data_IF_162479709886
#
_entry.id   IF_162479709886
#
_cell.length_a   1.000
_cell.length_b   1.000
_cell.length_c   1.000
_cell.angle_alpha   90.00
_cell.angle_beta   90.00
_cell.angle_gamma   90.00
#
_symmetry.space_group_name_H-M   'P 1'
#
loop_
_entity.id
_entity.type
_entity.pdbx_description
1 polymer ?
#
# COMPACT_ATOMS: atom_id res chain seq x y z
N UNK A 1 -3.03 14.32 71.88
CA UNK A 1 -2.02 12.97 72.31
C UNK A 1 -1.41 12.23 71.37
N UNK A 2 -0.50 11.75 71.61
CA UNK A 2 0.59 10.84 71.20
C UNK A 2 0.94 11.32 69.70
N UNK A 3 2.04 12.11 69.59
CA UNK A 3 3.37 11.40 69.78
C UNK A 3 3.43 9.92 68.55
N UNK A 4 4.74 9.30 67.95
CA UNK A 4 6.05 9.87 67.60
C UNK A 4 6.69 8.12 66.85
N UNK A 5 8.26 8.62 66.43
CA UNK A 5 9.29 9.88 66.01
C UNK A 5 9.64 9.30 64.79
N UNK A 6 9.89 10.27 63.79
CA UNK A 6 11.49 10.56 62.60
C UNK A 6 12.52 8.94 62.35
N UNK A 7 12.70 8.96 61.63
CA UNK A 7 14.33 9.10 60.92
C UNK A 7 14.40 8.82 59.46
N UNK A 8 15.47 9.00 58.53
CA UNK A 8 16.17 8.57 57.77
C UNK A 8 17.72 8.67 57.40
N UNK A 9 17.98 7.63 56.28
CA UNK A 9 19.34 8.04 56.34
C UNK A 9 19.97 8.12 54.46
N UNK A 10 20.39 8.56 54.18
CA UNK A 10 20.68 8.95 52.49
C UNK A 10 22.12 8.57 52.66
N UNK A 11 22.67 7.73 51.62
CA UNK A 11 24.19 7.49 50.73
C UNK A 11 23.95 7.08 49.49
N UNK A 12 24.34 7.63 48.90
CA UNK A 12 25.12 7.13 47.22
C UNK A 12 26.65 6.83 47.34
N UNK A 13 26.69 6.10 46.42
CA UNK A 13 28.09 5.46 45.58
C UNK A 13 27.93 4.66 44.23
N UNK A 14 28.48 5.01 43.61
CA UNK A 14 29.13 5.24 41.96
C UNK A 14 29.54 4.09 41.27
N UNK A 15 28.91 3.44 39.99
CA UNK A 15 29.44 3.08 39.42
C UNK A 15 31.00 2.14 38.79
N UNK A 16 31.13 0.85 38.24
CA UNK A 16 32.15 0.77 36.53
C UNK A 16 32.69 -0.29 36.73
N UNK A 17 32.75 -1.66 36.19
CA UNK A 17 33.77 -2.53 35.19
C UNK A 17 34.19 -3.67 35.63
N UNK A 18 33.80 -4.63 34.61
CA UNK A 18 34.46 -5.71 33.77
C UNK A 18 34.86 -6.78 34.64
N UNK A 19 34.31 -7.90 34.58
CA UNK A 19 35.05 -9.26 33.62
C UNK A 19 36.06 -10.33 34.13
N UNK A 20 35.31 -11.11 34.33
CA UNK A 20 35.99 -12.73 34.02
C UNK A 20 35.90 -14.10 34.56
N UNK A 21 34.97 -14.98 33.36
CA UNK A 21 35.43 -16.52 33.53
C UNK A 21 34.78 -17.32 34.78
N UNK A 22 34.73 -18.47 33.95
CA UNK A 22 33.43 -19.68 34.90
C UNK A 22 34.63 -20.43 35.23
N UNK A 23 34.40 -21.28 36.37
CA UNK A 23 34.46 -22.73 35.33
C UNK A 23 33.50 -23.90 35.48
N UNK A 24 33.52 -24.76 34.84
CA UNK A 24 32.56 -26.06 34.90
C UNK A 24 32.80 -27.18 35.71
N UNK A 25 32.11 -28.04 36.36
CA UNK A 25 32.72 -29.08 37.59
C UNK A 25 32.31 -30.33 35.77
N UNK A 26 33.97 -31.09 36.41
CA UNK A 26 34.03 -32.84 36.47
C UNK A 26 32.71 -33.76 35.96
N UNK A 27 33.34 -34.48 35.66
CA UNK A 27 32.93 -36.05 35.65
C UNK A 27 34.18 -37.16 36.44
N UNK A 28 34.09 -37.68 37.12
CA UNK A 28 35.57 -38.76 37.92
C UNK A 28 35.10 -39.99 37.41
N UNK A 29 35.69 -40.72 36.91
CA UNK A 29 35.64 -42.11 36.66
C UNK A 29 37.34 -42.86 37.09
N UNK A 30 37.10 -44.41 38.09
CA UNK A 30 38.31 -44.62 38.75
C UNK A 30 39.20 -46.27 37.99
N UNK A 31 40.28 -46.38 38.55
CA UNK A 31 40.65 -47.88 38.72
C UNK A 31 40.91 -48.18 37.54
N UNK A 32 42.35 -48.96 37.36
CA UNK A 32 43.17 -49.65 38.09
C UNK A 32 44.42 -49.24 37.44
N UNK A 33 45.31 -50.09 38.85
CA UNK A 33 46.86 -49.80 38.60
C UNK A 33 47.41 -51.17 38.24
N UNK A 34 48.67 -51.29 37.14
CA UNK A 34 49.66 -52.13 37.87
C UNK A 34 50.69 -52.20 36.43
N UNK A 35 51.98 -51.27 37.62
CA UNK A 35 53.40 -51.33 37.16
C UNK A 35 54.40 -51.97 36.13
N UNK A 36 55.25 -50.72 36.38
CA UNK A 36 56.70 -51.21 35.88
C UNK A 36 57.09 -51.53 33.85
N UNK A 37 57.44 -50.43 34.00
CA UNK A 37 58.47 -50.18 33.75
C UNK A 37 59.82 -50.87 32.52
N UNK A 38 60.67 -50.18 31.77
CA UNK A 38 62.44 -50.38 31.28
C UNK A 38 62.15 -50.68 29.35
N UNK A 39 62.81 -49.61 29.07
CA UNK A 39 63.87 -49.44 28.26
C UNK A 39 63.43 -50.17 26.87
N UNK A 40 63.68 -49.77 25.69
CA UNK A 40 65.05 -49.60 25.15
C UNK A 40 65.66 -50.42 23.78
N UNK A 41 65.66 -49.82 22.69
CA UNK A 41 66.26 -50.08 21.04
C UNK A 41 65.47 -51.41 20.35
N UNK A 42 65.32 -51.42 19.32
CA UNK A 42 66.09 -50.89 17.88
C UNK A 42 65.62 -52.46 17.37
N UNK A 43 65.08 -53.03 16.37
CA UNK A 43 65.60 -52.72 14.98
C UNK A 43 65.22 -54.70 14.65
N UNK A 44 64.67 -54.71 13.42
CA UNK A 44 65.05 -55.87 12.49
C UNK A 44 64.37 -57.08 12.38
N UNK A 45 63.81 -57.94 10.91
CA UNK A 45 63.57 -58.90 10.38
C UNK A 45 62.52 -59.82 10.74
N UNK A 46 61.06 -59.66 9.44
CA UNK A 46 60.41 -60.36 8.83
C UNK A 46 59.89 -61.41 9.12
N UNK A 47 59.02 -62.10 8.81
CA UNK A 47 58.43 -62.97 8.80
C UNK A 47 56.90 -62.70 8.21
N UNK A 48 56.12 -63.61 7.06
CA UNK A 48 55.20 -63.92 6.65
C UNK A 48 53.80 -63.36 6.92
N UNK A 49 53.05 -63.74 6.55
CA UNK A 49 51.07 -64.19 5.92
C UNK A 49 49.99 -63.83 6.88
N UNK A 50 49.27 -63.88 5.69
CA UNK A 50 47.60 -63.23 5.62
C UNK A 50 46.71 -62.76 6.80
N UNK A 51 45.97 -62.29 6.74
CA UNK A 51 44.25 -62.43 5.56
C UNK A 51 43.66 -61.02 5.42
N UNK A 52 43.84 -60.48 4.45
CA UNK A 52 42.44 -59.92 3.48
C UNK A 52 41.30 -59.68 3.78
N UNK A 53 40.58 -59.64 5.37
CA UNK A 53 39.05 -59.60 5.00
C UNK A 53 38.91 -58.34 6.31
N UNK A 54 39.08 -56.86 6.11
CA UNK A 54 38.31 -55.87 6.67
C UNK A 54 37.09 -55.68 6.25
N UNK A 55 36.03 -56.19 6.90
CA UNK A 55 34.69 -56.04 7.02
C UNK A 55 34.44 -54.45 7.81
N UNK A 56 34.42 -53.68 6.56
CA UNK A 56 34.26 -52.30 7.12
C UNK A 56 32.56 -51.89 7.22
N UNK A 57 32.41 -52.18 8.80
CA UNK A 57 31.34 -52.20 9.26
C UNK A 57 31.45 -50.41 9.63
N UNK A 58 30.80 -49.43 8.63
CA UNK A 58 30.31 -48.54 8.83
C UNK A 58 29.24 -47.91 10.14
N UNK A 59 29.37 -48.63 11.51
CA UNK A 59 28.70 -47.04 12.47
C UNK A 59 28.82 -46.10 11.91
N UNK A 60 27.60 -45.36 11.25
CA UNK A 60 27.60 -44.39 11.19
C UNK A 60 26.72 -43.79 12.37
N UNK A 61 26.86 -43.66 13.61
CA UNK A 61 26.13 -42.97 14.65
C UNK A 61 25.57 -41.27 13.99
N UNK A 62 24.57 -42.07 13.63
CA UNK A 62 23.08 -40.91 12.83
C UNK A 62 22.93 -40.31 14.60
N UNK A 63 23.68 -39.57 15.23
CA UNK A 63 22.97 -38.77 15.93
C UNK A 63 21.92 -37.64 15.51
N UNK A 64 19.84 -38.28 15.63
CA UNK A 64 18.78 -37.92 15.40
C UNK A 64 18.66 -36.27 16.00
N UNK A 65 19.52 -35.24 15.50
CA UNK A 65 19.70 -33.52 15.87
C UNK A 65 17.88 -33.56 15.71
N UNK A 66 17.43 -33.60 17.05
CA UNK A 66 16.54 -33.05 17.35
C UNK A 66 15.84 -31.34 17.39
N UNK A 67 14.82 -30.72 16.82
CA UNK A 67 14.93 -29.54 16.53
C UNK A 67 14.28 -28.77 17.60
N UNK A 68 14.43 -27.59 17.70
CA UNK A 68 13.94 -26.49 18.63
C UNK A 68 12.34 -26.16 18.41
N UNK A 69 11.12 -26.08 18.99
CA UNK A 69 9.80 -25.52 18.72
C UNK A 69 9.65 -24.67 19.68
N UNK A 70 9.52 -23.00 18.88
CA UNK A 70 9.30 -21.89 20.19
C UNK A 70 7.85 -21.73 19.87
N UNK A 71 7.27 -21.33 21.12
CA UNK A 71 6.09 -21.15 21.25
C UNK A 71 5.52 -19.75 21.59
N UNK A 72 4.81 -18.47 20.33
CA UNK A 72 4.34 -17.39 20.21
C UNK A 72 3.11 -16.94 20.66
N UNK A 73 2.75 -17.05 21.75
CA UNK A 73 1.24 -17.03 22.29
C UNK A 73 0.47 -15.83 22.01
N UNK A 74 0.77 -15.13 21.01
CA UNK A 74 0.17 -13.96 19.79
C UNK A 74 -0.63 -12.93 20.94
N UNK A 75 -0.20 -12.45 21.93
CA UNK A 75 -1.03 -11.70 22.94
C UNK A 75 -1.55 -12.35 23.88
N UNK A 76 -1.73 -13.47 23.79
CA UNK A 76 -2.14 -14.88 25.16
C UNK A 76 -0.71 -14.48 26.55
N UNK A 77 -1.02 -15.67 27.25
CA UNK A 77 -0.20 -15.85 27.92
C UNK A 77 0.23 -17.52 27.94
N UNK A 78 1.34 -18.13 28.12
CA UNK A 78 1.81 -19.62 28.34
C UNK A 78 1.44 -19.91 29.87
N UNK A 79 0.37 -20.86 30.33
CA UNK A 79 -0.44 -21.64 31.56
C UNK A 79 -0.02 -22.99 31.42
N UNK A 80 1.40 -23.28 30.83
CA UNK A 80 1.62 -24.44 30.98
C UNK A 80 3.73 -24.48 31.59
N UNK A 81 3.86 -25.30 32.27
CA UNK A 81 5.38 -24.85 32.75
C UNK A 81 6.20 -25.18 31.76
N UNK A 82 6.04 -24.83 30.31
CA UNK A 82 7.40 -24.80 29.37
C UNK A 82 6.80 -23.84 28.33
N UNK A 83 7.86 -23.35 27.58
CA UNK A 83 7.40 -22.60 26.86
C UNK A 83 8.17 -22.68 25.40
N UNK A 84 8.70 -23.78 24.92
CA UNK A 84 9.77 -24.38 23.83
C UNK A 84 9.51 -26.29 24.22
N UNK A 85 9.72 -27.68 22.93
CA UNK A 85 9.70 -28.14 23.02
C UNK A 85 10.59 -28.82 21.97
N UNK A 86 11.40 -29.96 22.47
CA UNK A 86 12.33 -30.90 21.27
C UNK A 86 11.61 -32.27 20.53
N UNK A 87 11.76 -31.64 19.09
CA UNK A 87 11.09 -32.92 17.85
C UNK A 87 12.18 -32.98 16.98
N UNK A 88 11.69 -34.84 16.90
CA UNK A 88 12.48 -35.36 15.73
C UNK A 88 11.58 -35.69 14.53
N UNK A 89 11.86 -35.58 13.17
CA UNK A 89 11.74 -35.37 11.76
C UNK A 89 10.93 -36.79 11.66
N UNK A 90 10.15 -36.87 11.13
CA UNK A 90 9.49 -38.39 10.97
C UNK A 90 8.46 -38.77 12.30
N UNK A 91 8.54 -38.18 13.80
CA UNK A 91 8.03 -38.03 14.59
C UNK A 91 6.93 -36.88 14.64
N UNK A 92 5.69 -37.58 16.12
CA UNK A 92 4.63 -36.63 16.23
C UNK A 92 5.02 -34.85 17.05
N UNK A 93 4.85 -34.38 17.14
CA UNK A 93 4.97 -32.70 17.70
C UNK A 93 4.80 -32.78 19.40
N UNK A 94 3.92 -34.11 20.09
CA UNK A 94 3.81 -34.53 21.49
C UNK A 94 3.13 -32.91 22.23
N UNK A 95 3.27 -33.43 22.98
CA UNK A 95 2.36 -32.24 24.02
C UNK A 95 2.56 -30.96 23.86
N UNK A 96 1.65 -29.86 23.34
CA UNK A 96 1.98 -28.65 22.94
C UNK A 96 1.60 -27.75 24.03
N UNK A 97 2.35 -26.94 24.64
CA UNK A 97 1.95 -25.76 26.01
C UNK A 97 0.57 -25.44 25.92
N UNK A 98 -0.03 -25.46 26.50
CA UNK A 98 -1.60 -25.01 27.09
C UNK A 98 -1.23 -23.42 27.35
N UNK A 99 -2.29 -22.32 26.96
CA UNK A 99 -2.11 -20.92 26.45
C UNK A 99 -3.58 -20.26 27.01
N UNK A 100 -3.50 -18.96 27.51
CA UNK A 100 -4.56 -18.10 27.82
C UNK A 100 -5.10 -17.14 27.02
N UNK A 101 -5.98 -16.51 27.10
CA UNK A 101 -6.10 -14.94 26.65
C UNK A 101 -7.52 -14.50 27.17
N UNK A 102 -7.73 -13.58 27.87
CA UNK A 102 -8.73 -12.61 28.63
C UNK A 102 -9.69 -12.16 27.58
N UNK A 103 -10.88 -12.78 27.47
CA UNK A 103 -11.48 -12.65 26.62
C UNK A 103 -11.69 -12.86 24.75
N UNK A 104 -10.86 -14.44 24.89
CA UNK A 104 -10.49 -15.05 24.02
C UNK A 104 -10.82 -16.68 24.02
N UNK A 105 -11.09 -17.12 22.95
CA UNK A 105 -11.00 -18.44 22.86
C UNK A 105 -9.92 -19.10 21.77
N UNK A 106 -8.94 -20.54 22.48
CA UNK A 106 -7.59 -20.47 22.05
C UNK A 106 -8.03 -21.35 20.68
N UNK A 107 -7.64 -21.53 19.75
CA UNK A 107 -8.36 -22.29 18.15
C UNK A 107 -7.32 -23.22 17.81
N UNK A 108 -6.20 -23.38 18.58
CA UNK A 108 -4.75 -23.96 18.17
C UNK A 108 -3.01 -23.18 18.20
N UNK A 109 -2.34 -23.84 17.93
CA UNK A 109 -0.86 -23.84 17.49
C UNK A 109 -0.95 -24.04 16.22
N UNK A 110 -0.09 -22.43 15.29
CA UNK A 110 -0.15 -22.40 13.89
C UNK A 110 1.14 -22.02 13.25
N UNK A 111 1.47 -22.73 12.04
CA UNK A 111 3.00 -22.38 11.62
C UNK A 111 3.16 -21.10 10.76
N UNK A 112 2.10 -20.23 11.16
CA UNK A 112 1.91 -18.39 11.14
C UNK A 112 0.93 -17.57 12.08
N UNK A 113 1.78 -16.60 12.20
CA UNK A 113 0.78 -15.48 12.73
C UNK A 113 -0.64 -15.28 12.18
N UNK A 114 -0.81 -15.53 10.98
CA UNK A 114 -2.31 -15.61 10.68
C UNK A 114 -2.22 -16.48 8.82
N UNK A 115 -3.04 -17.42 9.14
CA UNK A 115 -3.18 -18.06 8.41
C UNK A 115 -2.07 -19.48 8.95
N UNK A 116 -1.93 -20.48 7.73
CA UNK A 116 -0.56 -21.58 8.25
C UNK A 116 -1.39 -22.80 8.54
N UNK A 117 -0.63 -23.56 8.54
CA UNK A 117 -1.55 -25.24 8.83
C UNK A 117 -1.39 -25.63 10.51
N UNK A 118 -2.40 -25.84 10.78
CA UNK A 118 -2.57 -26.11 12.45
C UNK A 118 -2.04 -27.13 12.82
N UNK A 119 -0.82 -27.23 13.89
CA UNK A 119 -0.31 -28.02 14.83
C UNK A 119 -1.10 -28.24 15.48
N UNK A 120 -1.13 -29.83 15.82
CA UNK A 120 -1.27 -30.44 16.93
C UNK A 120 -0.67 -31.39 17.54
N UNK A 121 -0.58 -32.06 18.69
CA UNK A 121 0.45 -32.86 19.30
C UNK A 121 0.42 -34.68 18.66
N UNK A 122 -0.38 -34.74 17.99
CA UNK A 122 -0.62 -35.99 16.75
C UNK A 122 -0.16 -35.68 15.70
N UNK A 123 0.60 -34.46 14.94
CA UNK A 123 0.88 -33.97 13.83
C UNK A 123 2.03 -34.15 13.54
N UNK A 124 2.74 -35.24 12.55
CA UNK A 124 3.76 -35.50 12.51
C UNK A 124 5.30 -34.05 11.91
N UNK A 125 5.99 -34.32 12.64
CA UNK A 125 7.13 -33.22 12.08
C UNK A 125 7.75 -33.71 10.91
N UNK A 126 7.89 -32.24 9.80
CA UNK A 126 8.47 -32.52 8.84
C UNK A 126 9.20 -30.98 9.08
N UNK A 127 9.78 -30.97 10.02
CA UNK A 127 11.15 -30.23 10.11
C UNK A 127 12.18 -30.38 9.35
N UNK A 128 13.23 -29.07 9.11
CA UNK A 128 14.73 -29.75 8.45
C UNK A 128 15.62 -28.13 9.50
N UNK A 129 15.48 -27.46 10.53
CA UNK A 129 15.74 -26.46 11.29
C UNK A 129 14.64 -26.21 12.19
N UNK A 130 14.88 -25.26 13.42
CA UNK A 130 14.00 -24.76 14.17
C UNK A 130 12.92 -24.29 14.13
N UNK A 131 11.80 -23.73 14.90
CA UNK A 131 10.67 -23.45 14.62
C UNK A 131 10.19 -22.75 15.41
N UNK A 132 9.32 -21.30 14.67
CA UNK A 132 7.61 -21.07 15.58
C UNK A 132 6.66 -21.34 15.29
N UNK A 133 6.02 -21.87 16.45
CA UNK A 133 4.38 -22.16 16.16
C UNK A 133 3.41 -21.01 17.12
N UNK A 134 2.43 -20.01 16.56
CA UNK A 134 1.86 -18.89 16.90
C UNK A 134 0.52 -19.74 16.93
N UNK A 135 0.10 -18.97 18.40
CA UNK A 135 -1.10 -19.70 19.14
C UNK A 135 -2.56 -18.30 17.95
N UNK A 136 -3.46 -18.88 17.73
CA UNK A 136 -4.80 -18.20 17.30
C UNK A 136 -5.70 -17.91 18.31
N UNK A 137 -6.59 -17.08 18.00
CA UNK A 137 -7.41 -16.60 18.85
C UNK A 137 -8.82 -16.22 18.45
N UNK A 138 -9.77 -16.79 19.22
CA UNK A 138 -11.09 -16.22 18.70
C UNK A 138 -12.04 -15.51 19.86
N UNK A 139 -12.38 -14.34 19.40
CA UNK A 139 -13.07 -13.28 20.93
C UNK A 139 -14.22 -13.93 21.36
N UNK A 140 -14.64 -13.64 21.90
CA UNK A 140 -15.36 -14.56 23.02
C UNK A 140 -16.22 -13.29 23.36
N UNK A 141 -17.35 -13.39 23.26
CA UNK A 141 -18.53 -11.63 23.44
C UNK A 141 -18.18 -11.00 22.51
N UNK A 142 -17.43 -10.74 21.55
CA UNK A 142 -17.71 -9.84 20.41
C UNK A 142 -18.80 -9.51 19.51
N UNK A 143 -19.21 -8.43 18.65
CA UNK A 143 -20.35 -8.50 18.27
C UNK A 143 -19.56 -7.85 17.18
N UNK A 144 -19.49 -8.17 15.59
CA UNK A 144 -19.32 -7.80 14.33
C UNK A 144 -19.66 -6.52 13.63
N UNK A 145 -19.19 -5.85 13.10
CA UNK A 145 -19.10 -4.02 12.44
C UNK A 145 -19.19 -4.89 11.06
N UNK A 146 -19.89 -5.46 9.87
CA UNK A 146 -19.84 -5.34 8.25
C UNK A 146 -20.14 -4.25 7.71
N UNK A 147 -18.92 -3.41 6.90
CA UNK A 147 -19.19 -1.99 6.39
C UNK A 147 -19.31 -2.81 5.34
N UNK A 148 -20.72 -2.66 4.67
CA UNK A 148 -21.11 -2.63 3.11
C UNK A 148 -20.42 -1.15 2.12
N UNK A 149 -19.18 -0.85 1.55
CA UNK A 149 -18.41 -0.10 1.37
C UNK A 149 -19.22 0.10 -0.38
N UNK A 150 -19.44 -0.54 -1.09
CA UNK A 150 -19.46 -0.81 -2.67
C UNK A 150 -18.58 0.13 -3.21
N UNK A 151 -17.23 -0.85 -3.02
CA UNK A 151 -16.18 -0.24 -4.14
C UNK A 151 -15.18 1.13 -3.10
N UNK A 152 -16.17 1.37 -1.83
CA UNK A 152 -14.92 2.13 -1.14
C UNK A 152 -13.88 1.92 -0.22
N UNK A 153 -13.47 2.26 0.61
CA UNK A 153 -12.21 1.93 1.96
C UNK A 153 -12.82 2.98 3.21
N UNK A 154 -12.71 1.96 3.87
CA UNK A 154 -13.15 2.24 5.40
C UNK A 154 -12.49 3.27 6.29
N UNK A 155 -12.70 4.07 7.14
CA UNK A 155 -11.87 4.43 8.02
C UNK A 155 -10.77 3.62 8.88
N UNK A 156 -9.54 3.82 8.82
CA UNK A 156 -8.94 2.65 10.20
C UNK A 156 -9.17 2.68 11.50
N UNK A 157 -9.62 4.08 11.66
CA UNK A 157 -10.68 4.50 13.24
C UNK A 157 -11.82 3.73 13.71
N UNK A 158 -12.27 2.85 12.47
CA UNK A 158 -13.83 2.13 11.77
C UNK A 158 -13.22 1.18 12.90
N UNK A 159 -13.78 0.40 13.93
CA UNK A 159 -13.71 -0.84 14.21
C UNK A 159 -14.53 -1.94 14.30
N UNK A 160 -13.70 -3.49 13.42
CA UNK A 160 -15.14 -4.27 13.10
C UNK A 160 -15.58 -4.77 14.02
N UNK A 161 -15.35 -5.18 15.62
CA UNK A 161 -15.74 -5.73 16.46
C UNK A 161 -15.69 -4.53 17.47
N UNK A 162 -16.74 -4.74 18.26
CA UNK A 162 -17.28 -3.99 19.60
C UNK A 162 -17.96 -5.04 20.78
N UNK A 163 -17.95 -4.83 22.02
CA UNK A 163 -18.30 -5.37 23.10
C UNK A 163 -19.85 -4.90 24.05
N UNK A 164 -20.87 -5.61 24.34
CA UNK A 164 -21.97 -4.69 25.04
C UNK A 164 -21.22 -3.53 26.52
N UNK A 165 -19.96 -3.99 26.42
CA UNK A 165 -19.17 -2.77 27.40
C UNK A 165 -18.39 -1.40 26.63
N UNK A 166 -18.27 -1.46 25.45
CA UNK A 166 -17.95 -0.49 24.60
C UNK A 166 -18.54 0.70 24.69
N UNK A 167 -17.64 2.14 24.74
CA UNK A 167 -18.50 2.93 24.90
C UNK A 167 -19.12 3.52 23.27
N UNK A 168 -19.64 4.47 23.07
CA UNK A 168 -20.46 4.42 21.95
C UNK A 168 -19.11 5.07 21.05
N UNK A 169 -19.20 4.28 19.86
CA UNK A 169 -18.43 4.21 18.82
C UNK A 169 -19.05 5.49 17.81
N UNK A 170 -18.17 6.40 17.73
CA UNK A 170 -18.95 7.50 16.66
C UNK A 170 -18.09 7.07 15.16
N UNK A 171 -19.01 7.12 14.49
CA UNK A 171 -18.27 6.48 12.88
C UNK A 171 -17.62 7.15 12.10
N UNK A 172 -16.38 6.82 11.51
CA UNK A 172 -15.83 7.93 10.59
C UNK A 172 -16.53 7.79 9.14
N UNK A 173 -15.71 8.47 8.54
CA UNK A 173 -16.53 8.51 6.95
C UNK A 173 -15.06 8.20 5.71
N UNK A 174 -15.56 7.09 5.62
CA UNK A 174 -15.09 6.42 4.56
C UNK A 174 -14.70 6.88 2.93
N UNK A 175 -14.05 6.79 2.33
CA UNK A 175 -13.74 7.39 1.23
C UNK A 175 -13.82 6.58 -0.11
N UNK A 176 -14.41 7.36 -1.21
CA UNK A 176 -14.27 6.29 -2.60
C UNK A 176 -13.75 6.95 -3.71
N UNK A 177 -13.09 7.01 -4.20
CA UNK A 177 -12.49 7.85 -5.60
C UNK A 177 -13.82 8.02 -6.30
N UNK A 178 -14.23 9.37 -6.86
CA UNK A 178 -15.29 9.89 -7.61
C UNK A 178 -16.67 10.14 -6.88
N UNK A 179 -16.71 9.66 -5.62
CA UNK A 179 -17.94 9.96 -5.24
C UNK A 179 -17.36 10.87 -3.66
N UNK A 180 -18.47 11.54 -3.29
CA UNK A 180 -18.40 11.86 -1.73
C UNK A 180 -19.78 11.26 -0.88
N UNK A 181 -19.04 11.63 0.22
CA UNK A 181 -19.68 10.15 0.93
C UNK A 181 -20.98 10.85 1.75
N UNK A 182 -21.73 10.21 1.68
CA UNK A 182 -23.39 10.61 1.70
C UNK A 182 -24.07 10.38 3.61
N UNK A 183 -23.61 9.47 4.02
CA UNK A 183 -23.54 9.07 5.01
C UNK A 183 -23.26 7.84 5.45
N UNK A 184 -23.95 6.96 6.71
CA UNK A 184 -23.87 5.93 6.87
C UNK A 184 -25.45 5.57 7.42
N UNK A 185 -25.93 4.46 7.00
CA UNK A 185 -27.44 3.73 6.83
C UNK A 185 -27.20 2.36 7.77
N UNK A 186 -28.37 2.15 8.41
CA UNK A 186 -28.71 0.67 8.94
C UNK A 186 -29.39 0.00 7.99
N UNK A 187 -29.25 0.58 6.53
CA UNK A 187 -30.18 -0.34 5.54
C UNK A 187 -30.38 -0.04 4.27
N UNK A 188 -30.15 -1.03 3.33
CA UNK A 188 -29.42 -0.62 2.05
C UNK A 188 -30.29 0.42 1.13
N UNK A 189 -31.63 0.50 1.31
CA UNK A 189 -32.40 1.55 0.71
C UNK A 189 -31.94 3.03 1.57
N UNK A 190 -30.85 2.97 2.28
CA UNK A 190 -30.55 4.54 2.89
C UNK A 190 -31.64 5.33 3.21
N UNK A 191 -32.71 4.60 4.02
CA UNK A 191 -33.59 5.09 4.67
C UNK A 191 -33.53 5.64 6.66
N UNK A 192 -32.64 4.87 6.92
CA UNK A 192 -32.49 4.88 8.55
C UNK A 192 -30.99 5.38 8.57
N UNK A 193 -30.38 6.70 8.75
CA UNK A 193 -29.13 7.35 8.71
C UNK A 193 -28.30 7.07 9.89
N UNK A 194 -27.53 6.79 10.26
CA UNK A 194 -26.92 6.53 11.87
C UNK A 194 -25.11 7.09 11.77
N UNK A 195 -25.13 7.83 13.02
CA UNK A 195 -23.63 8.08 13.15
C UNK A 195 -22.86 7.68 14.34
N UNK A 196 -23.21 7.05 15.04
CA UNK A 196 -22.57 6.24 16.25
C UNK A 196 -23.26 4.74 16.37
N UNK A 197 -22.58 3.90 17.31
CA UNK A 197 -23.09 2.43 17.70
C UNK A 197 -22.78 3.11 19.07
N UNK A 198 -24.70 3.00 19.92
CA UNK A 198 -24.40 2.97 21.42
C UNK A 198 -23.86 2.35 21.72
N UNK A 199 -23.42 2.40 23.17
CA UNK A 199 -22.87 1.59 24.27
C UNK A 199 -24.17 0.80 24.64
N UNK A 200 -23.71 -0.42 24.68
CA UNK A 200 -24.87 -1.85 25.61
C UNK A 200 -25.69 -2.08 24.41
N UNK A 201 -25.32 -2.28 22.93
CA UNK A 201 -25.51 -2.64 21.75
C UNK A 201 -25.33 -4.47 22.01
N UNK A 202 -26.23 -5.02 21.96
CA UNK A 202 -26.02 -6.48 21.77
C UNK A 202 -26.37 -7.15 20.77
N UNK A 203 -25.72 -6.96 19.51
CA UNK A 203 -25.95 -7.74 18.41
C UNK A 203 -24.95 -7.07 17.26
N UNK A 204 -24.66 -7.96 16.18
CA UNK A 204 -23.87 -7.61 15.05
C UNK A 204 -24.62 -6.67 14.14
N UNK A 205 -23.99 -5.44 13.33
CA UNK A 205 -24.43 -4.50 12.70
C UNK A 205 -23.91 -5.13 11.37
N UNK A 206 -24.75 -4.22 10.39
CA UNK A 206 -24.23 -3.75 9.04
C UNK A 206 -24.49 -2.67 8.84
N UNK A 207 -23.39 -1.95 8.05
CA UNK A 207 -23.45 -0.15 7.80
C UNK A 207 -23.22 -0.75 6.44
N UNK A 208 -23.94 0.98 6.04
CA UNK A 208 -24.40 0.68 4.49
C UNK A 208 -24.13 2.35 3.77
N UNK A 209 -23.01 2.31 3.12
CA UNK A 209 -22.04 3.60 3.05
C UNK A 209 -22.68 4.15 1.87
N UNK A 210 -23.75 5.38 1.89
CA UNK A 210 -24.08 6.10 0.86
C UNK A 210 -23.10 6.80 0.14
N UNK A 211 -22.91 6.57 -1.30
CA UNK A 211 -22.47 7.38 -2.21
C UNK A 211 -23.23 8.32 -3.11
N UNK A 212 -22.22 9.18 -3.67
CA UNK A 212 -22.59 10.55 -4.15
C UNK A 212 -22.07 10.53 -5.30
N UNK A 213 -22.47 10.95 -6.44
CA UNK A 213 -21.39 10.93 -7.85
C UNK A 213 -20.83 12.26 -7.51
N UNK A 214 -19.24 12.23 -8.24
CA UNK A 214 -18.83 13.91 -8.07
C UNK A 214 -18.93 14.21 -9.42
N UNK A 215 -19.58 15.17 -10.00
CA UNK A 215 -20.01 15.99 -11.18
C UNK A 215 -18.50 15.91 -12.04
N UNK A 216 -18.18 15.33 -13.47
CA UNK A 216 -16.94 15.58 -14.08
C UNK A 216 -17.24 16.35 -15.80
N UNK A 217 -16.63 17.18 -15.56
CA UNK A 217 -16.99 17.91 -16.86
C UNK A 217 -16.62 17.37 -18.31
N UNK A 218 -17.15 17.37 -19.34
CA UNK A 218 -17.26 16.29 -20.32
C UNK A 218 -16.60 17.02 -21.52
N UNK A 219 -16.90 18.62 -21.79
CA UNK A 219 -16.06 19.19 -22.68
C UNK A 219 -16.74 20.74 -22.06
N UNK A 220 -15.60 21.99 -22.53
CA UNK A 220 -15.75 23.24 -22.30
C UNK A 220 -15.33 23.24 -23.90
N UNK A 221 -16.51 24.24 -23.92
CA UNK A 221 -16.85 24.58 -25.91
C UNK A 221 -16.11 26.50 -25.39
N UNK A 222 -14.88 26.86 -25.90
CA UNK A 222 -14.71 28.29 -25.81
C UNK A 222 -15.04 28.92 -26.91
N UNK A 223 -15.67 30.11 -26.90
CA UNK A 223 -15.65 31.19 -27.90
C UNK A 223 -14.95 32.69 -27.43
N UNK A 224 -15.36 33.67 -28.10
CA UNK A 224 -14.52 35.22 -27.64
C UNK A 224 -14.99 35.32 -26.41
N UNK A 225 -15.72 35.65 -25.62
CA UNK A 225 -16.32 35.72 -24.61
C UNK A 225 -16.87 35.12 -23.70
N UNK A 226 -16.99 34.14 -23.94
CA UNK A 226 -18.29 32.98 -23.04
C UNK A 226 -17.59 31.15 -23.18
N UNK A 227 -18.00 30.74 -22.13
CA UNK A 227 -17.20 29.11 -22.60
C UNK A 227 -18.46 28.27 -22.54
N UNK A 228 -19.12 27.62 -22.79
CA UNK A 228 -19.95 26.40 -23.01
C UNK A 228 -19.73 25.30 -22.10
N UNK A 229 -19.81 24.78 -20.68
CA UNK A 229 -19.74 23.77 -20.17
C UNK A 229 -20.70 22.61 -20.27
N UNK A 230 -19.99 21.14 -20.38
CA UNK A 230 -21.22 20.16 -20.58
C UNK A 230 -20.72 19.44 -19.59
N UNK A 231 -21.62 18.16 -18.60
CA UNK A 231 -21.00 17.23 -18.08
C UNK A 231 -21.64 16.49 -18.14
N UNK A 232 -21.62 15.24 -17.31
CA UNK A 232 -22.28 13.66 -17.32
C UNK A 232 -23.26 14.15 -16.51
N UNK A 233 -24.50 13.83 -16.74
CA UNK A 233 -25.36 13.51 -15.54
C UNK A 233 -24.80 12.50 -14.03
N UNK A 234 -24.97 13.24 -12.93
CA UNK A 234 -24.63 12.72 -11.99
C UNK A 234 -26.14 12.12 -11.64
N UNK A 235 -26.66 11.39 -10.96
CA UNK A 235 -28.01 10.30 -10.80
C UNK A 235 -28.40 11.23 -9.18
N UNK A 236 -29.56 11.19 -8.81
CA UNK A 236 -30.25 12.01 -7.96
C UNK A 236 -29.46 13.59 -7.63
N UNK A 237 -29.07 14.22 -8.30
CA UNK A 237 -28.32 15.69 -7.87
C UNK A 237 -29.54 16.50 -8.41
N UNK A 238 -29.80 17.44 -7.59
CA UNK A 238 -30.72 18.27 -7.50
C UNK A 238 -30.58 19.78 -8.60
N UNK A 239 -29.29 20.15 -8.38
CA UNK A 239 -28.54 20.98 -9.10
C UNK A 239 -26.89 20.82 -9.13
N UNK A 240 -26.21 21.71 -9.51
CA UNK A 240 -24.62 21.50 -9.86
C UNK A 240 -24.36 23.45 -10.06
N UNK A 241 -23.23 23.21 -8.81
CA UNK A 241 -22.66 24.58 -8.53
C UNK A 241 -21.61 25.08 -10.01
N UNK A 242 -21.09 25.98 -10.19
CA UNK A 242 -20.07 26.31 -11.68
C UNK A 242 -19.15 27.53 -10.62
N UNK A 243 -17.91 26.43 -10.44
CA UNK A 243 -16.97 27.45 -9.79
C UNK A 243 -15.99 27.98 -11.01
N UNK A 244 -15.26 29.05 -10.91
CA UNK A 244 -14.73 29.91 -12.13
C UNK A 244 -13.26 30.65 -11.28
N UNK A 245 -12.29 30.53 -11.86
CA UNK A 245 -11.23 30.89 -11.75
C UNK A 245 -10.26 31.35 -12.64
N UNK A 246 -9.53 32.09 -12.62
CA UNK A 246 -8.51 33.14 -13.66
C UNK A 246 -7.10 32.16 -13.41
N UNK A 247 -6.97 31.36 -12.39
CA UNK A 247 -5.35 31.05 -12.12
C UNK A 247 -5.90 29.62 -11.58
N UNK A 248 -5.43 28.33 -12.33
CA UNK A 248 -5.35 27.15 -11.74
C UNK A 248 -5.62 26.80 -10.37
N UNK A 249 -4.66 27.37 -9.69
CA UNK A 249 -4.68 27.29 -8.02
C UNK A 249 -4.94 28.58 -7.53
N UNK A 250 -5.91 29.43 -8.28
CA UNK A 250 -6.17 30.50 -7.45
C UNK A 250 -7.70 30.54 -6.80
N UNK A 251 -8.40 31.15 -6.26
CA UNK A 251 -9.53 31.30 -5.36
C UNK A 251 -10.32 31.03 -6.33
N UNK A 252 -11.31 29.73 -6.37
CA UNK A 252 -12.53 29.42 -7.19
C UNK A 252 -13.46 30.50 -6.38
N UNK A 253 -14.34 31.29 -7.36
CA UNK A 253 -15.38 32.11 -6.78
C UNK A 253 -16.72 31.24 -7.63
N UNK A 254 -18.12 30.84 -7.04
CA UNK A 254 -18.99 30.32 -7.84
C UNK A 254 -19.58 31.13 -8.75
N UNK A 255 -19.50 31.36 -9.76
CA UNK A 255 -20.16 31.64 -11.06
C UNK A 255 -21.66 31.43 -11.75
N UNK A 256 -21.92 30.08 -11.72
CA UNK A 256 -23.64 29.75 -12.12
C UNK A 256 -24.01 28.12 -11.03
N UNK A 257 -25.37 28.64 -11.13
CA UNK A 257 -25.52 27.70 -10.44
C UNK A 257 -27.25 27.13 -11.54
N UNK A 258 -27.33 25.49 -11.83
CA UNK A 258 -27.99 24.98 -12.87
C UNK A 258 -28.82 23.40 -12.60
N UNK A 259 -29.84 23.56 -13.23
CA UNK A 259 -30.53 21.84 -12.69
C UNK A 259 -30.01 21.19 -13.39
N UNK A 260 -29.54 21.44 -14.85
CA UNK A 260 -29.65 20.85 -16.59
C UNK A 260 -27.65 20.58 -16.31
N UNK A 261 -27.96 20.06 -17.11
CA UNK A 261 -26.36 18.80 -17.66
C UNK A 261 -25.05 20.13 -18.39
N UNK A 262 -25.52 21.43 -18.47
CA UNK A 262 -24.52 22.53 -19.11
C UNK A 262 -25.22 23.91 -18.55
N UNK A 263 -23.74 24.79 -18.98
CA UNK A 263 -24.05 25.94 -18.31
C UNK A 263 -23.05 26.86 -19.32
N UNK A 264 -24.19 27.73 -20.00
CA UNK A 264 -22.84 28.95 -20.73
C UNK A 264 -22.28 29.86 -19.76
N UNK A 265 -20.97 30.38 -19.72
CA UNK A 265 -20.22 31.17 -18.62
C UNK A 265 -20.34 32.77 -19.47
N UNK A 266 -20.90 33.34 -19.51
CA UNK A 266 -20.80 34.77 -20.38
C UNK A 266 -19.56 35.94 -19.50
N UNK A 267 -19.00 36.91 -20.32
CA UNK A 267 -18.76 38.40 -19.77
C UNK A 267 -17.07 37.74 -19.87
N UNK A 268 -16.63 36.79 -20.33
CA UNK A 268 -14.96 36.62 -20.14
C UNK A 268 -14.60 37.41 -20.98
N UNK A 269 -13.27 37.42 -20.32
CA UNK A 269 -12.59 38.46 -21.43
C UNK A 269 -11.58 37.48 -22.51
N UNK A 270 -11.19 38.42 -23.88
CA UNK A 270 -10.58 38.11 -24.88
C UNK A 270 -9.40 37.49 -24.61
N UNK A 271 -8.56 36.25 -25.29
CA UNK A 271 -7.48 36.33 -25.31
C UNK A 271 -6.81 35.36 -23.27
N UNK A 272 -8.13 35.30 -22.87
CA UNK A 272 -7.56 35.04 -21.64
C UNK A 272 -8.32 33.31 -21.01
N UNK A 273 -6.84 33.07 -20.53
CA UNK A 273 -7.60 31.02 -19.80
C UNK A 273 -8.35 31.49 -18.72
N UNK A 274 -9.70 30.44 -18.07
CA UNK A 274 -10.15 30.71 -17.62
C UNK A 274 -10.07 28.90 -16.68
N UNK A 275 -10.22 29.23 -16.05
CA UNK A 275 -10.72 27.61 -15.24
C UNK A 275 -11.68 27.41 -14.44
N UNK A 276 -12.03 26.01 -14.34
CA UNK A 276 -13.36 25.44 -14.11
C UNK A 276 -13.55 24.54 -13.28
N UNK A 277 -14.27 24.32 -12.20
CA UNK A 277 -14.66 23.12 -11.59
C UNK A 277 -16.44 22.83 -11.62
N UNK A 278 -16.76 21.72 -11.28
CA UNK A 278 -18.17 21.69 -10.57
C UNK A 278 -18.26 21.07 -9.63
N UNK A 279 -19.21 21.55 -8.44
CA UNK A 279 -19.99 20.29 -7.53
C UNK A 279 -21.70 20.11 -7.69
N UNK A 280 -21.66 18.84 -7.19
CA UNK A 280 -23.36 18.23 -7.92
C UNK A 280 -23.49 18.80 -6.10
N UNK A 281 -25.33 19.16 -6.14
CA UNK A 281 -25.71 19.07 -4.77
C UNK A 281 -27.10 18.34 -4.82
N UNK A 282 -27.02 17.30 -3.81
CA UNK A 282 -27.86 16.64 -3.14
C UNK A 282 -28.88 16.76 -1.86
N UNK A 283 -29.32 15.83 -1.82
CA UNK A 283 -30.62 15.48 -0.19
C UNK A 283 -30.57 14.59 0.16
N UNK A 284 -29.44 14.25 0.97
CA UNK A 284 -29.63 12.97 1.84
C UNK A 284 -30.06 12.77 3.53
N UNK A 285 -31.12 12.43 3.49
CA UNK A 285 -32.23 12.56 5.03
C UNK A 285 -32.29 13.73 5.35
N UNK A 286 -32.95 14.35 4.36
CA UNK A 286 -33.17 15.73 4.73
C UNK A 286 -32.25 17.27 4.79
N UNK A 287 -31.09 16.73 4.33
CA UNK A 287 -30.22 17.24 5.02
C UNK A 287 -29.56 17.58 3.21
N UNK A 288 -28.94 18.84 2.60
CA UNK A 288 -28.37 18.97 1.69
C UNK A 288 -26.56 19.11 1.72
N UNK A 289 -26.41 17.95 1.33
CA UNK A 289 -24.94 17.71 0.86
C UNK A 289 -24.57 18.11 -0.94
N UNK A 290 -23.32 19.13 -0.99
CA UNK A 290 -22.65 19.34 -2.04
C UNK A 290 -21.45 19.07 -2.09
N UNK A 291 -21.31 17.83 -3.39
CA UNK A 291 -19.89 17.34 -3.26
C UNK A 291 -18.93 18.03 -3.52
N UNK A 292 -17.24 17.05 -3.30
CA UNK A 292 -16.03 17.56 -3.87
C UNK A 292 -16.13 18.43 -5.46
N UNK A 293 -15.27 18.93 -5.46
CA UNK A 293 -15.60 19.80 -7.12
C UNK A 293 -15.03 18.81 -8.31
N UNK A 294 -15.16 18.91 -8.99
CA UNK A 294 -14.59 18.10 -10.29
C UNK A 294 -13.65 18.44 -10.86
N UNK A 295 -12.58 17.64 -11.28
CA UNK A 295 -10.77 17.21 -11.47
C UNK A 295 -11.09 19.14 -12.16
N UNK A 296 -9.94 19.48 -12.36
CA UNK A 296 -9.60 21.16 -13.34
C UNK A 296 -10.29 20.71 -14.55
N UNK A 297 -10.68 22.00 -15.01
CA UNK A 297 -10.88 21.70 -16.83
C UNK A 297 -10.38 23.48 -17.06
N UNK A 298 -9.37 23.82 -18.09
CA UNK A 298 -9.36 24.79 -18.22
C UNK A 298 -9.49 25.25 -19.72
N UNK A 299 -10.06 26.48 -20.35
CA UNK A 299 -10.57 27.18 -21.55
C UNK A 299 -10.32 28.12 -22.14
N UNK A 300 -10.00 28.75 -23.16
CA UNK A 300 -9.19 29.50 -23.09
C UNK A 300 -10.00 30.58 -24.52
N UNK A 301 -9.95 31.50 -24.03
CA UNK A 301 -11.68 32.46 -24.88
C UNK A 301 -11.07 32.67 -25.98
N UNK A 302 -11.08 32.61 -27.43
CA UNK A 302 -10.73 32.96 -28.79
C UNK A 302 -11.76 33.16 -29.55
N UNK A 303 -11.77 34.03 -30.72
CA UNK A 303 -12.42 33.56 -31.89
C UNK A 303 -12.85 32.57 -32.35
N UNK A 304 -14.13 31.54 -32.13
CA UNK A 304 -14.27 30.77 -32.85
C UNK A 304 -14.86 30.31 -34.30
N UNK A 305 -13.90 29.72 -35.43
CA UNK A 305 -14.09 29.13 -36.61
C UNK A 305 -15.16 28.76 -37.03
N UNK A 306 -16.04 29.10 -37.50
CA UNK A 306 -16.93 27.58 -38.06
C UNK A 306 -16.70 26.57 -39.16
N UNK A 307 -17.05 25.83 -38.77
CA UNK A 307 -16.30 24.50 -39.36
C UNK A 307 -16.52 24.32 -41.18
N UNK A 308 -15.91 23.28 -41.79
CA UNK A 308 -15.99 22.52 -42.88
C UNK A 308 -15.02 21.41 -43.04
N UNK A 309 -16.15 20.64 -43.70
CA UNK A 309 -15.47 19.18 -43.95
C UNK A 309 -14.41 19.05 -45.03
N UNK A 310 -13.20 18.40 -44.84
CA UNK A 310 -12.39 18.08 -45.33
C UNK A 310 -11.42 16.70 -45.06
N UNK A 311 -11.46 15.81 -45.78
CA UNK A 311 -9.98 14.88 -45.27
C UNK A 311 -10.18 14.11 -46.95
N UNK A 312 -9.00 13.24 -47.10
CA UNK A 312 -7.64 13.14 -46.70
C UNK A 312 -6.74 13.82 -47.35
N UNK A 313 -5.40 14.23 -46.19
CA UNK A 313 -3.90 13.84 -47.75
C UNK A 313 -3.18 14.81 -47.06
N UNK A 314 -1.67 14.16 -46.49
CA UNK A 314 -0.51 14.32 -46.06
C UNK A 314 -0.25 15.95 -46.33
N UNK A 315 0.41 15.55 -44.60
CA UNK A 315 1.74 16.39 -44.45
C UNK A 315 3.14 17.17 -45.36
N UNK A 316 3.48 18.20 -44.87
CA UNK A 316 4.25 18.34 -43.79
C UNK A 316 4.23 19.84 -43.36
N UNK A 317 4.26 20.13 -42.03
CA UNK A 317 4.87 20.94 -41.06
C UNK A 317 4.78 22.55 -41.40
N UNK A 318 4.51 23.18 -40.07
CA UNK A 318 4.37 24.53 -39.81
C UNK A 318 3.69 25.78 -40.15
N UNK A 319 2.90 26.00 -39.31
CA UNK A 319 2.60 27.08 -38.38
C UNK A 319 2.44 27.24 -37.30
N UNK A 320 3.34 27.88 -36.42
CA UNK A 320 3.14 28.52 -35.08
C UNK A 320 1.32 28.91 -34.22
N UNK A 321 1.58 28.68 -33.25
CA UNK A 321 0.99 29.41 -32.46
C UNK A 321 1.37 30.08 -31.31
N UNK A 322 1.58 31.12 -31.25
CA UNK A 322 2.62 32.08 -30.46
C UNK A 322 2.37 31.83 -28.87
N UNK A 323 3.35 31.65 -27.62
CA UNK A 323 3.87 32.12 -26.89
C UNK A 323 2.82 32.54 -25.52
N UNK A 324 2.82 32.03 -24.87
CA UNK A 324 3.19 32.75 -23.27
C UNK A 324 4.51 32.52 -22.76
N UNK A 325 5.45 33.67 -22.92
CA UNK A 325 6.58 33.15 -22.12
C UNK A 325 6.46 33.45 -20.81
N UNK A 326 7.05 32.71 -19.99
CA UNK A 326 7.16 32.54 -18.64
C UNK A 326 6.63 31.37 -17.20
N UNK A 327 6.72 30.34 -18.52
CA UNK A 327 8.09 29.22 -17.45
C UNK A 327 7.66 28.10 -18.12
N UNK A 328 8.44 27.23 -18.48
CA UNK A 328 7.79 25.66 -19.36
C UNK A 328 7.78 24.37 -17.68
N UNK A 329 7.10 23.58 -18.40
CA UNK A 329 6.60 22.67 -17.58
C UNK A 329 8.07 22.06 -17.12
N UNK A 330 8.64 22.29 -15.85
CA UNK A 330 9.93 21.31 -15.51
C UNK A 330 9.26 19.55 -14.75
N UNK A 331 9.48 18.79 -15.91
CA UNK A 331 9.48 17.74 -14.79
C UNK A 331 11.74 16.81 -14.45
N UNK A 332 11.50 17.33 -13.44
CA UNK A 332 13.06 16.50 -13.27
C UNK A 332 13.04 15.38 -12.07
N UNK A 333 13.56 14.45 -13.31
CA UNK A 333 13.65 13.17 -12.24
C UNK A 333 15.03 13.14 -12.01
N UNK A 334 15.51 12.67 -11.21
CA UNK A 334 17.33 12.68 -10.72
C UNK A 334 18.25 12.75 -11.87
N UNK A 335 18.41 13.83 -12.60
CA UNK A 335 19.29 14.08 -13.94
C UNK A 335 18.49 13.71 -14.79
N UNK A 336 17.57 13.55 -15.10
CA UNK A 336 16.37 13.49 -16.29
C UNK A 336 15.35 15.03 -16.37
N UNK A 337 16.18 15.80 -17.30
CA UNK A 337 15.62 16.89 -17.55
C UNK A 337 14.50 17.10 -18.67
N UNK A 338 13.15 16.68 -18.05
CA UNK A 338 12.30 17.22 -19.21
C UNK A 338 11.25 18.57 -19.76
N UNK A 339 11.61 19.28 -20.39
CA UNK A 339 11.26 20.57 -20.62
C UNK A 339 10.34 20.61 -21.88
N UNK A 340 8.81 21.25 -21.44
CA UNK A 340 8.35 21.58 -22.70
C UNK A 340 7.10 22.43 -22.78
N UNK A 341 6.61 23.15 -23.53
CA UNK A 341 6.18 24.21 -23.63
C UNK A 341 4.67 24.32 -22.97
N UNK A 342 3.85 23.17 -23.75
CA UNK A 342 2.58 22.94 -23.75
C UNK A 342 2.39 21.52 -23.19
N UNK A 343 1.47 21.47 -22.13
CA UNK A 343 0.82 20.12 -21.95
C UNK A 343 -0.87 20.24 -22.34
N UNK A 344 -0.85 19.40 -23.32
CA UNK A 344 -2.68 19.78 -23.53
C UNK A 344 -3.37 18.57 -23.12
N UNK A 345 -2.31 17.83 -22.61
CA UNK A 345 -3.39 16.15 -23.00
C UNK A 345 -3.19 15.62 -20.87
N UNK A 346 -3.64 14.57 -21.06
CA UNK A 346 -4.15 13.77 -19.84
C UNK A 346 -2.87 13.06 -19.26
N UNK A 347 -2.97 13.57 -17.94
CA UNK A 347 -2.06 12.28 -17.27
C UNK A 347 -1.10 11.29 -17.36
N UNK A 348 -2.04 10.45 -18.20
CA UNK A 348 -1.55 9.25 -18.72
C UNK A 348 -0.98 9.20 -19.90
N UNK A 349 -0.35 10.56 -20.94
CA UNK A 349 0.90 10.75 -21.06
C UNK A 349 1.94 11.37 -20.61
N UNK A 350 1.57 11.92 -19.80
CA UNK A 350 2.79 12.05 -18.56
C UNK A 350 3.83 11.40 -18.57
N UNK A 351 3.21 10.21 -17.43
CA UNK A 351 4.30 9.28 -16.69
C UNK A 351 4.84 8.38 -17.81
N UNK A 352 4.04 7.89 -18.69
CA UNK A 352 4.80 6.98 -20.00
C UNK A 352 5.70 7.75 -20.86
N UNK A 353 5.46 8.63 -21.38
CA UNK A 353 6.41 9.48 -22.28
C UNK A 353 7.68 10.02 -21.23
N UNK A 354 7.36 9.65 -20.32
CA UNK A 354 9.36 9.79 -19.37
C UNK A 354 9.84 9.13 -19.61
N UNK A 355 9.12 7.99 -18.99
CA UNK A 355 9.98 6.50 -19.33
C UNK A 355 10.49 5.80 -20.30
N UNK A 356 9.82 6.28 -21.66
CA UNK A 356 9.96 6.46 -22.97
C UNK A 356 10.99 7.02 -23.46
N UNK A 357 11.35 7.95 -23.43
CA UNK A 357 12.31 9.27 -23.19
C UNK A 357 13.26 9.25 -22.62
N UNK A 358 13.59 8.86 -21.15
CA UNK A 358 14.70 8.36 -20.39
C UNK A 358 15.28 6.63 -20.80
N UNK A 359 14.22 6.12 -22.05
CA UNK A 359 14.81 4.64 -22.11
C UNK A 359 15.34 5.05 -23.77
N UNK A 360 15.50 6.33 -24.04
CA UNK A 360 16.03 6.61 -25.71
C UNK A 360 15.02 6.82 -26.49
N UNK A 361 13.97 7.04 -26.56
CA UNK A 361 13.04 6.62 -27.37
C UNK A 361 12.34 8.22 -27.76
N UNK A 362 12.31 8.44 -29.06
CA UNK A 362 11.48 10.15 -29.35
C UNK A 362 10.20 10.21 -29.04
N UNK A 363 10.09 10.43 -27.56
CA UNK A 363 8.55 10.15 -26.70
C UNK A 363 8.52 11.72 -26.33
N UNK A 364 7.50 12.63 -26.27
CA UNK A 364 6.94 13.20 -25.44
C UNK A 364 5.53 13.40 -24.85
N UNK A 365 4.55 13.88 -23.79
CA UNK A 365 3.29 14.01 -23.75
C UNK A 365 2.79 13.68 -25.06
N UNK A 366 2.65 14.63 -25.42
CA UNK A 366 1.96 14.80 -26.94
C UNK A 366 2.01 14.33 -28.25
N UNK A 367 3.20 13.57 -28.26
CA UNK A 367 3.93 12.97 -29.31
C UNK A 367 2.81 11.21 -28.58
N UNK A 368 3.23 10.69 -27.49
CA UNK A 368 2.28 9.87 -26.99
C UNK A 368 1.04 9.77 -26.85
N UNK A 369 0.28 11.09 -26.69
CA UNK A 369 -1.14 11.03 -27.02
C UNK A 369 -1.54 11.26 -28.15
N UNK A 370 -0.53 11.60 -29.49
CA UNK A 370 -0.88 10.83 -30.79
C UNK A 370 -1.19 9.67 -31.48
N UNK A 371 -0.22 8.74 -30.57
CA UNK A 371 0.17 7.19 -30.26
C UNK A 371 -1.17 6.87 -29.88
N UNK A 372 -1.59 7.04 -28.53
CA UNK A 372 -2.67 6.27 -28.08
C UNK A 372 -4.41 7.01 -28.42
N UNK A 373 -4.23 7.91 -28.61
CA UNK A 373 -5.25 8.43 -29.78
C UNK A 373 -6.63 8.74 -28.55
N UNK A 374 -6.25 9.28 -27.60
CA UNK A 374 -7.22 9.43 -26.68
C UNK A 374 -6.54 10.01 -25.10
N UNK A 375 -8.02 9.85 -24.28
CA UNK A 375 -7.68 10.27 -22.67
C UNK A 375 -7.33 8.89 -21.52
N UNK A 376 -7.07 8.04 -22.32
CA UNK A 376 -6.78 6.84 -21.39
C UNK A 376 -5.39 5.68 -21.69
N UNK A 377 -4.94 5.83 -20.99
CA UNK A 377 -3.63 4.66 -21.07
C UNK A 377 -4.02 3.09 -21.76
N UNK A 378 -3.03 3.07 -23.39
CA UNK A 378 -3.35 2.02 -24.08
C UNK A 378 -2.11 1.47 -24.64
N UNK A 379 -1.44 0.36 -23.70
CA UNK A 379 -0.32 -0.32 -23.71
C UNK A 379 -0.12 -0.86 -24.76
N UNK A 380 -1.14 -1.76 -25.70
CA UNK A 380 -0.68 -2.15 -26.89
C UNK A 380 -0.73 -1.26 -27.91
N UNK A 381 -0.79 0.12 -27.74
CA UNK A 381 -0.87 0.93 -28.81
C UNK A 381 1.13 1.69 -28.62
N UNK A 382 0.94 1.41 -27.32
CA UNK A 382 2.87 2.02 -27.02
C UNK A 382 3.31 1.17 -27.53
N UNK A 383 3.37 -0.35 -26.89
CA UNK A 383 4.05 -1.35 -27.64
C UNK A 383 4.51 -1.65 -29.04
N UNK A 384 3.31 -1.28 -29.71
CA UNK A 384 3.51 -1.43 -31.25
C UNK A 384 4.05 0.18 -31.97
N UNK A 385 3.96 1.10 -30.86
CA UNK A 385 4.86 2.10 -32.01
C UNK A 385 6.17 2.08 -31.45
N UNK A 386 6.56 1.65 -30.41
CA UNK A 386 7.66 2.01 -29.75
C UNK A 386 8.60 0.69 -29.30
N UNK A 387 8.05 -0.36 -29.80
CA UNK A 387 8.77 -2.02 -29.61
C UNK A 387 8.92 -2.12 -28.43
N UNK A 388 8.26 -1.80 -27.40
CA UNK A 388 8.78 -1.99 -25.96
C UNK A 388 7.72 -2.92 -25.69
N UNK A 389 7.89 -3.97 -24.47
CA UNK A 389 7.16 -4.46 -23.71
C UNK A 389 5.70 -3.72 -22.16
N UNK A 390 4.68 -4.00 -22.27
CA UNK A 390 4.20 -3.15 -21.64
C UNK A 390 3.27 -3.91 -20.24
N UNK A 391 4.22 -4.44 -19.05
CA UNK A 391 3.73 -5.53 -18.51
C UNK A 391 2.79 -5.30 -17.11
N UNK A 392 1.65 -5.24 -16.74
CA UNK A 392 1.08 -4.62 -15.62
C UNK A 392 0.81 -5.87 -14.28
N UNK A 393 1.49 -5.20 -13.42
CA UNK A 393 1.76 -6.19 -12.04
C UNK A 393 -0.14 -5.85 -11.40
N UNK A 394 -0.30 -6.36 -10.31
CA UNK A 394 -1.19 -6.47 -9.69
C UNK A 394 -1.01 -6.42 -8.20
N UNK A 395 -1.48 -5.72 -7.32
CA UNK A 395 -1.27 -5.62 -5.95
C UNK A 395 -2.49 -5.38 -5.30
N UNK A 396 -3.81 -5.79 -5.83
CA UNK A 396 -4.98 -6.26 -4.79
C UNK A 396 -4.99 -6.58 -4.20
N UNK A 397 -5.76 -6.36 -2.82
CA UNK A 397 -5.80 -7.24 -1.88
C UNK A 397 -4.70 -7.52 -0.73
N UNK A 398 -3.52 -7.27 -0.96
CA UNK A 398 -2.58 -7.31 -0.16
C UNK A 398 -2.69 -6.41 0.92
N UNK A 399 -2.20 -6.46 2.07
CA UNK A 399 -1.96 -5.08 2.77
C UNK A 399 -1.29 -4.27 2.96
N UNK A 400 -0.76 -3.12 3.45
CA UNK A 400 -0.21 -1.86 2.87
C UNK A 400 1.31 -2.32 3.68
N UNK A 401 1.21 -3.03 4.20
CA UNK A 401 3.18 -3.74 4.32
C UNK A 401 3.73 -3.96 2.96
N UNK A 402 2.71 -5.43 2.72
CA UNK A 402 2.62 -6.15 1.86
C UNK A 402 2.94 -5.64 0.22
N UNK A 403 2.10 -4.64 -0.28
CA UNK A 403 2.22 -3.71 -1.23
C UNK A 403 3.60 -2.67 -1.06
N UNK A 404 3.84 -2.20 0.32
CA UNK A 404 5.10 -1.29 0.73
C UNK A 404 6.29 -2.56 -0.18
N UNK A 405 6.69 -3.18 0.75
CA UNK A 405 7.44 -4.84 0.15
C UNK A 405 7.57 -4.95 -1.28
N UNK A 406 6.62 -5.60 -1.85
CA UNK A 406 6.40 -5.71 -3.23
C UNK A 406 7.13 -4.40 -4.21
N UNK A 407 6.15 -3.28 -3.90
CA UNK A 407 6.89 -2.45 -4.85
C UNK A 407 8.08 -2.03 -3.93
N UNK A 408 8.77 -2.41 -3.39
CA UNK A 408 10.23 -2.82 -3.06
C UNK A 408 11.05 -3.45 -3.60
N UNK A 409 10.57 -4.06 -3.87
CA UNK A 409 11.33 -5.47 -4.58
C UNK A 409 11.14 -5.64 -6.21
N UNK A 410 10.11 -4.95 -6.15
CA UNK A 410 10.04 -4.54 -7.77
C UNK A 410 10.76 -3.72 -8.02
N UNK A 411 11.21 -2.16 -7.42
CA UNK A 411 11.89 -1.04 -7.91
C UNK A 411 13.53 -1.55 -8.04
N UNK A 412 13.73 -2.24 -6.68
CA UNK A 412 15.32 -2.52 -6.35
C UNK A 412 15.68 -3.48 -7.88
N UNK A 413 14.38 -4.33 -8.48
CA UNK A 413 15.12 -5.25 -9.73
C UNK A 413 14.80 -4.07 -10.84
N UNK A 414 14.09 -3.54 -10.86
CA UNK A 414 13.53 -2.65 -12.08
C UNK A 414 13.47 -0.79 -11.58
N UNK A 415 14.98 -0.27 -11.71
CA UNK A 415 14.94 0.97 -11.19
C UNK A 415 14.09 2.42 -11.79
N UNK A 416 13.24 1.76 -12.91
CA UNK A 416 12.19 2.75 -13.56
C UNK A 416 10.71 1.65 -13.21
N UNK A 417 9.88 2.62 -12.60
CA UNK A 417 8.02 1.67 -12.59
C UNK A 417 7.40 3.02 -13.38
N UNK A 418 6.61 2.77 -13.89
CA UNK A 418 5.17 3.51 -13.79
C UNK A 418 4.19 3.48 -12.81
N UNK A 419 3.70 4.19 -12.15
CA UNK A 419 3.14 3.93 -10.67
C UNK A 419 1.72 4.48 -11.69
N UNK A 420 0.79 3.49 -11.74
CA UNK A 420 -0.52 3.69 -11.83
C UNK A 420 -2.15 3.85 -10.38
N UNK A 421 -2.53 4.47 -10.05
CA UNK A 421 -3.10 4.96 -8.99
C UNK A 421 -4.69 4.21 -9.37
N UNK A 422 -5.18 3.85 -8.08
CA UNK A 422 -6.67 3.46 -8.21
C UNK A 422 -7.51 3.70 -9.05
N UNK A 423 -7.35 4.80 -9.17
CA UNK A 423 -8.40 5.80 -9.76
C UNK A 423 -8.30 5.42 -11.39
N UNK A 424 -7.88 4.95 -11.99
CA UNK A 424 -7.24 5.02 -13.37
C UNK A 424 -7.28 6.37 -14.29
N UNK A 425 -7.12 7.22 -13.58
CA UNK A 425 -6.96 8.63 -14.09
C UNK A 425 -5.93 9.28 -13.07
N UNK A 426 -5.17 8.89 -12.79
CA UNK A 426 -3.76 9.26 -12.56
C UNK A 426 -2.86 8.70 -12.59
N UNK A 427 -1.70 9.24 -13.48
CA UNK A 427 -0.05 8.36 -13.52
C UNK A 427 0.92 8.83 -13.15
N UNK A 428 1.67 8.45 -11.97
CA UNK A 428 3.10 8.84 -11.48
C UNK A 428 4.36 7.89 -12.04
N UNK A 429 5.08 8.45 -12.05
CA UNK A 429 6.46 7.69 -11.97
C UNK A 429 7.16 7.35 -10.35
N UNK A 430 7.46 6.19 -9.95
CA UNK A 430 8.11 5.50 -9.38
C UNK A 430 9.34 5.28 -9.43
N UNK A 431 10.89 5.22 -9.10
CA UNK A 431 12.05 4.74 -8.95
C UNK A 431 12.74 4.49 -7.57
N UNK A 432 13.59 3.79 -8.01
CA UNK A 432 14.24 3.48 -6.41
C UNK A 432 15.40 4.06 -6.45
N UNK A 433 15.91 5.14 -5.55
CA UNK A 433 17.47 5.65 -5.50
C UNK A 433 17.62 6.06 -3.90
N UNK A 434 19.14 5.45 -3.59
CA UNK A 434 19.54 5.54 -1.99
C UNK A 434 18.57 4.93 -1.15
N UNK A 435 18.39 3.38 -1.55
CA UNK A 435 17.30 2.72 -1.19
C UNK A 435 16.24 3.17 -0.76
N UNK A 436 15.41 4.37 -0.95
CA UNK A 436 14.18 4.51 -0.94
C UNK A 436 13.60 4.75 -2.01
N UNK A 437 12.02 4.86 -2.21
CA UNK A 437 11.20 5.08 -3.20
C UNK A 437 11.18 6.53 -3.35
N UNK A 438 11.30 6.77 -4.71
CA UNK A 438 10.79 8.40 -4.95
C UNK A 438 9.93 8.64 -5.99
N UNK A 439 8.67 9.10 -5.72
CA UNK A 439 7.71 9.61 -6.76
C UNK A 439 7.52 10.70 -7.11
N UNK A 440 7.33 11.09 -8.15
CA UNK A 440 7.19 12.13 -9.03
C UNK A 440 5.18 11.96 -9.45
N UNK A 441 4.83 13.12 -8.57
CA UNK A 441 3.58 13.57 -8.74
C UNK A 441 3.44 14.30 -10.00
N UNK A 442 2.24 13.77 -11.38
CA UNK A 442 2.21 14.83 -12.46
C UNK A 442 1.83 16.08 -12.04
N UNK A 443 0.80 16.18 -10.83
CA UNK A 443 0.35 17.61 -10.48
C UNK A 443 1.25 18.73 -9.78
N UNK A 444 2.46 18.29 -9.57
CA UNK A 444 3.55 19.56 -8.76
C UNK A 444 4.29 20.10 -9.45
N UNK A 445 4.36 21.09 -9.95
CA UNK A 445 5.06 22.00 -10.37
C UNK A 445 6.02 22.16 -9.53
N UNK A 446 7.23 21.67 -10.31
CA UNK A 446 8.59 22.07 -9.69
C UNK A 446 9.75 20.74 -9.34
N UNK A 447 8.77 19.16 -9.76
CA UNK A 447 9.53 18.68 -9.95
C UNK A 447 10.03 17.77 -8.16
N UNK A 448 9.28 18.43 -7.11
CA UNK A 448 9.57 17.58 -5.82
C UNK A 448 9.63 15.89 -5.57
N UNK A 449 10.84 15.13 -5.65
CA UNK A 449 10.68 13.79 -5.31
C UNK A 449 10.07 13.91 -3.66
N UNK A 450 9.04 13.15 -3.80
CA UNK A 450 8.43 12.83 -2.33
C UNK A 450 9.15 11.49 -1.96
N UNK A 451 9.66 11.48 -1.04
CA UNK A 451 10.65 10.46 0.07
C UNK A 451 9.35 9.60 0.59
N UNK A 452 9.14 8.19 0.06
CA UNK A 452 8.18 7.06 0.89
C UNK A 452 8.42 6.77 1.82
N UNK A 453 9.76 6.88 2.43
CA UNK A 453 10.21 6.10 3.86
C UNK A 453 9.91 7.40 5.30
N UNK A 454 9.26 8.26 4.70
CA UNK A 454 9.06 9.43 5.93
C UNK A 454 7.49 10.14 6.45
N UNK A 455 6.99 10.25 4.78
CA UNK A 455 5.71 10.71 4.81
C UNK A 455 5.06 10.34 3.75
N UNK A 456 3.59 10.72 3.64
CA UNK A 456 2.84 10.43 2.69
C UNK A 456 2.38 9.11 2.25
N UNK A 457 2.60 7.65 3.04
CA UNK A 457 1.77 6.44 2.60
C UNK A 457 -0.05 6.29 2.32
N UNK A 458 -0.69 7.43 3.59
CA UNK A 458 -1.50 7.88 3.61
C UNK A 458 -1.86 8.27 2.22
N UNK A 459 -1.41 8.56 1.42
CA UNK A 459 -1.66 9.32 0.14
C UNK A 459 -1.88 8.65 -0.86
N UNK A 460 -0.66 7.10 -1.18
CA UNK A 460 -0.53 6.39 -2.01
C UNK A 460 -0.68 5.16 -1.47
N UNK A 461 -1.30 4.95 -0.09
CA UNK A 461 -2.02 3.10 -0.03
C UNK A 461 -2.81 2.68 -0.73
N UNK A 462 -3.40 3.73 -2.24
CA UNK A 462 -4.54 2.88 -2.96
C UNK A 462 -3.98 2.51 -4.32
N UNK A 463 -2.66 1.97 -4.21
CA UNK A 463 -2.28 1.29 -5.18
C UNK A 463 -2.27 -0.17 -5.94
N UNK A 464 -3.30 -0.07 -7.16
CA UNK A 464 -4.16 -1.47 -7.45
C UNK A 464 -3.14 -2.07 -8.30
N UNK A 465 -2.31 -1.24 -9.52
CA UNK A 465 -1.75 -1.91 -10.37
C UNK A 465 -0.16 -1.30 -10.55
N UNK A 466 0.72 -1.61 -10.78
CA UNK A 466 2.30 -1.30 -10.99
C UNK A 466 2.57 -1.44 -12.75
N UNK A 467 2.99 -0.99 -13.83
CA UNK A 467 3.03 -1.10 -14.95
C UNK A 467 4.56 -0.79 -15.29
N UNK A 468 5.43 -1.83 -16.06
CA UNK A 468 6.48 -1.60 -16.67
C UNK A 468 6.46 -0.95 -17.88
N UNK A 469 7.61 -0.40 -18.78
CA UNK A 469 8.00 -0.45 -19.63
C UNK A 469 9.23 -0.96 -19.62
N UNK A 470 9.78 -1.82 -20.70
CA UNK A 470 10.61 -2.96 -20.71
C UNK A 470 11.05 -2.73 -22.48
N UNK A 471 12.00 -2.70 -22.51
CA UNK A 471 12.69 -3.01 -23.55
C UNK A 471 12.18 -4.17 -24.20
N UNK A 472 11.91 -4.45 -25.37
CA UNK A 472 11.60 -6.03 -25.74
C UNK A 472 13.13 -6.90 -26.19
#
# INVERSE_FOLDING_TARGET
>A
MKRYVLYGLLLLFTTIFFVSFSPVPTFAYSYYDEDENIDGTEADDEDDTEDDTENIANDEDDEDEGFTVYFNENGGDITSSFNTIQVTTGAPYGELPAVSRSGFSFQGWYTKEKGGTKITAETICTLTDDATLHAHWKSTGGYTITYILDGGVNNSANPDEFKKTTKTITLKDPSRTDFTFGGWFTDKKYTKPVTSIKKGTTKNITLYAKWLDNPRISKASSSKNKVLLTWVKCDGALKYKIYQSTSPNGKFRACATVTGTKATIPNLAYKKNYYFRISAVYKVSGKIVTTEASPLVSAYCTKTSSGSNSSPSKTPQGNVANVSSGMPYYYQLDGWKFSYNECLVSCFCCAPAMVLHAMGYDCDPNKLYDVIGGVAFNSAKIEKKYGVKVTRYTLTGKSEAARKQELYNFLASRPQGVLIRQDGYHTEVAYLKDGVIKVNDSGIRNGECIDLSRSLIRKYTNIHYVYTIDKK
#
